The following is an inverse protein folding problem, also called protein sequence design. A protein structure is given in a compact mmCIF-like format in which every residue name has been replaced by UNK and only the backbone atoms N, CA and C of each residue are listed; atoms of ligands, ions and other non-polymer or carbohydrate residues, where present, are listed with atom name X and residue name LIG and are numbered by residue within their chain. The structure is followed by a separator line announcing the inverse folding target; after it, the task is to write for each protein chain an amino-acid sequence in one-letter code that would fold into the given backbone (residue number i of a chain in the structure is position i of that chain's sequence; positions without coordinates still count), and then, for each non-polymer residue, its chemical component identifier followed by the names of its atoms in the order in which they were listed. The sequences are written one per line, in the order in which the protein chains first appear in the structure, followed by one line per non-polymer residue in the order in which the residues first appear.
data_IF_627254478620
#
_entry.id   IF_627254478620
#
_cell.length_a   1.000
_cell.length_b   1.000
_cell.length_c   1.000
_cell.angle_alpha   90.00
_cell.angle_beta   90.00
_cell.angle_gamma   90.00
#
_symmetry.space_group_name_H-M   'P 1'
#
loop_
_entity.id
_entity.type
_entity.pdbx_description
1 polymer ?
#
# COMPACT_ATOMS: atom_id res chain seq x y z
N UNK A 1 -27.14 81.31 35.87
CA UNK A 1 -27.60 80.92 36.78
C UNK A 1 -27.69 79.77 36.74
N UNK A 2 -27.63 78.62 37.44
CA UNK A 2 -27.20 77.31 37.89
C UNK A 2 -26.39 76.48 37.09
N UNK A 3 -25.52 75.53 37.76
CA UNK A 3 -25.64 74.64 38.26
C UNK A 3 -24.18 74.23 38.64
N UNK A 4 -24.74 74.25 40.56
CA UNK A 4 -23.47 73.44 41.05
C UNK A 4 -24.51 71.79 41.41
N UNK A 5 -23.63 70.96 40.87
CA UNK A 5 -24.31 69.35 40.95
C UNK A 5 -23.44 69.12 42.04
N UNK A 6 -23.91 68.59 43.13
CA UNK A 6 -23.52 68.08 44.31
C UNK A 6 -24.05 66.14 44.33
N UNK A 7 -22.67 65.80 43.95
CA UNK A 7 -22.45 64.18 43.95
C UNK A 7 -22.69 63.59 45.35
N UNK A 8 -23.61 63.37 46.33
CA UNK A 8 -23.81 62.85 47.58
C UNK A 8 -22.83 61.00 47.12
N UNK A 9 -22.17 61.30 47.70
CA UNK A 9 -21.59 59.19 47.35
C UNK A 9 -21.93 58.77 48.92
N UNK A 10 -22.63 57.97 48.46
CA UNK A 10 -23.41 57.21 50.09
C UNK A 10 -22.29 56.15 50.28
N UNK A 11 -22.08 55.38 51.05
CA UNK A 11 -21.05 55.15 52.01
C UNK A 11 -21.06 53.05 51.03
N UNK A 12 -22.00 52.90 50.57
CA UNK A 12 -22.52 51.54 49.64
C UNK A 12 -21.94 51.88 48.76
N UNK A 13 -22.04 53.27 47.84
CA UNK A 13 -21.32 52.56 46.65
C UNK A 13 -19.94 52.97 46.49
N UNK A 14 -19.44 53.00 47.91
CA UNK A 14 -17.71 53.12 48.04
C UNK A 14 -17.30 51.38 48.15
N UNK A 15 -18.31 51.13 49.03
CA UNK A 15 -17.80 49.34 49.43
C UNK A 15 -18.19 48.78 47.95
N UNK A 16 -18.95 49.36 47.46
CA UNK A 16 -18.98 48.66 45.92
C UNK A 16 -17.80 48.61 45.04
N UNK A 17 -17.49 49.60 44.92
CA UNK A 17 -15.95 49.86 44.26
C UNK A 17 -15.01 49.66 44.73
N UNK A 18 -14.52 49.26 46.01
CA UNK A 18 -13.72 48.64 46.85
C UNK A 18 -13.80 46.75 46.32
N UNK A 19 -14.65 46.48 46.71
CA UNK A 19 -15.47 44.83 46.03
C UNK A 19 -14.47 44.66 44.48
N UNK A 20 -15.04 45.42 43.71
CA UNK A 20 -14.72 45.30 42.15
C UNK A 20 -13.10 45.40 41.97
N UNK A 21 -12.40 46.28 42.85
CA UNK A 21 -11.55 46.38 42.49
C UNK A 21 -10.28 45.28 43.55
N UNK A 22 -10.86 44.68 44.22
CA UNK A 22 -10.43 43.40 45.02
C UNK A 22 -10.14 42.71 43.82
N UNK A 23 -11.71 42.54 43.28
CA UNK A 23 -12.12 41.39 42.32
C UNK A 23 -11.10 41.35 41.12
N UNK A 24 -11.21 42.28 40.86
CA UNK A 24 -10.38 42.70 39.64
C UNK A 24 -8.55 42.33 40.19
N UNK A 25 -8.05 42.73 41.16
CA UNK A 25 -6.26 42.62 41.85
C UNK A 25 -6.42 41.21 41.22
N UNK A 26 -7.18 40.00 42.21
CA UNK A 26 -7.11 38.51 42.24
C UNK A 26 -7.50 37.85 40.98
N UNK A 27 -8.12 38.45 39.90
CA UNK A 27 -7.81 38.03 38.69
C UNK A 27 -6.97 38.19 37.75
N UNK A 28 -6.30 39.51 37.66
CA UNK A 28 -4.78 39.73 37.05
C UNK A 28 -3.67 39.05 38.04
N UNK A 29 -3.92 38.40 38.98
CA UNK A 29 -2.52 37.77 39.57
C UNK A 29 -2.38 36.04 39.27
N UNK A 30 -3.92 35.73 38.61
CA UNK A 30 -4.43 34.48 38.38
C UNK A 30 -3.41 34.15 36.96
N UNK A 31 -3.28 35.23 36.24
CA UNK A 31 -3.09 35.27 34.80
C UNK A 31 -1.71 35.04 34.57
N UNK A 32 -1.52 35.44 35.12
CA UNK A 32 0.62 35.56 35.52
C UNK A 32 1.39 34.33 35.77
N UNK A 33 0.48 33.58 36.50
CA UNK A 33 1.56 32.08 35.99
C UNK A 33 1.14 31.28 35.18
N UNK A 34 0.60 31.38 34.34
CA UNK A 34 0.35 30.42 32.95
C UNK A 34 1.46 30.63 31.88
N UNK A 35 2.58 31.65 32.02
CA UNK A 35 3.40 31.69 31.08
C UNK A 35 4.60 31.57 31.51
N UNK A 36 4.71 30.45 32.55
CA UNK A 36 5.97 29.75 32.54
C UNK A 36 6.34 28.54 31.71
N UNK A 37 6.81 28.05 30.71
CA UNK A 37 7.22 27.49 29.88
C UNK A 37 8.75 27.02 30.53
N UNK A 38 8.96 25.87 30.81
CA UNK A 38 10.20 25.61 31.47
C UNK A 38 11.15 25.35 30.14
N UNK A 39 12.29 26.35 30.01
CA UNK A 39 13.02 26.28 28.94
C UNK A 39 14.53 25.79 29.43
N UNK A 40 14.74 24.14 29.01
CA UNK A 40 15.66 23.14 29.69
C UNK A 40 16.99 23.41 29.01
N UNK A 41 18.06 24.42 29.17
CA UNK A 41 19.11 24.73 28.71
C UNK A 41 20.29 23.40 28.86
N UNK A 42 20.15 22.21 28.03
CA UNK A 42 21.48 21.46 27.68
C UNK A 42 22.67 22.07 27.14
N UNK A 43 23.45 22.21 28.34
CA UNK A 43 24.97 22.49 27.89
C UNK A 43 25.49 21.09 27.53
N UNK A 44 25.48 20.75 25.79
CA UNK A 44 26.19 20.04 24.92
C UNK A 44 27.93 20.43 24.75
N UNK A 45 28.57 19.95 25.95
CA UNK A 45 29.89 20.31 25.58
C UNK A 45 30.41 19.15 24.13
N UNK A 46 30.53 19.95 23.22
CA UNK A 46 31.06 19.34 21.86
C UNK A 46 32.53 19.00 21.68
N UNK A 47 32.30 17.40 21.70
CA UNK A 47 33.68 16.96 21.56
C UNK A 47 34.22 16.82 19.84
N UNK A 48 35.14 17.40 19.65
CA UNK A 48 35.88 18.00 18.36
C UNK A 48 36.67 17.10 18.05
N UNK A 49 35.91 15.74 17.32
CA UNK A 49 35.76 14.58 16.39
C UNK A 49 34.90 14.80 15.42
N UNK A 50 35.01 15.93 14.44
CA UNK A 50 34.55 15.98 13.25
C UNK A 50 34.09 14.84 12.04
N UNK A 51 33.91 13.69 12.70
CA UNK A 51 33.94 12.98 11.80
C UNK A 51 32.75 13.35 10.33
N UNK A 52 33.39 13.31 9.48
CA UNK A 52 32.66 13.41 8.28
C UNK A 52 31.53 12.39 7.62
N UNK A 53 30.31 13.09 8.47
CA UNK A 53 29.18 12.02 8.25
C UNK A 53 29.02 11.89 6.80
N UNK A 54 29.46 10.59 6.30
CA UNK A 54 28.95 10.37 5.15
C UNK A 54 27.46 10.17 4.55
N UNK A 55 26.95 11.68 3.90
CA UNK A 55 25.88 11.20 3.58
C UNK A 55 25.89 10.16 2.54
N UNK A 56 24.85 9.20 3.68
CA UNK A 56 24.11 7.94 2.95
C UNK A 56 23.47 8.71 1.58
N UNK A 57 23.28 8.40 0.41
CA UNK A 57 22.62 8.93 -0.59
C UNK A 57 21.18 8.67 0.00
N UNK A 58 20.39 9.64 0.25
CA UNK A 58 19.22 10.41 0.85
C UNK A 58 18.29 9.38 -0.24
N UNK A 59 18.08 8.24 -0.13
CA UNK A 59 16.77 7.69 -1.13
C UNK A 59 15.88 8.70 -1.15
N UNK A 60 16.01 9.39 -1.97
CA UNK A 60 14.41 10.92 -2.04
C UNK A 60 12.89 9.95 -2.61
N UNK A 61 12.65 9.26 -1.31
CA UNK A 61 11.23 8.16 -1.39
C UNK A 61 10.42 9.93 -1.32
N UNK A 62 9.97 10.70 -1.53
CA UNK A 62 8.92 11.94 -0.76
C UNK A 62 7.27 11.66 -1.32
N UNK A 63 7.28 10.32 -0.53
CA UNK A 63 5.60 9.88 -0.46
C UNK A 63 5.12 11.43 0.10
N UNK A 64 5.59 12.54 0.50
CA UNK A 64 4.88 13.42 1.70
C UNK A 64 4.30 14.25 0.12
N UNK A 65 4.81 14.54 -1.06
CA UNK A 65 4.02 15.47 -1.76
C UNK A 65 2.93 14.96 -2.86
N UNK A 66 3.18 13.89 -2.76
CA UNK A 66 2.32 13.23 -4.04
C UNK A 66 0.74 12.95 -3.09
N UNK A 67 0.22 13.75 -3.64
CA UNK A 67 -1.08 13.62 -2.77
C UNK A 67 -1.88 11.98 -3.36
N UNK A 68 -2.74 11.21 -2.83
CA UNK A 68 -3.27 9.82 -3.18
C UNK A 68 -3.99 10.51 -4.23
N UNK A 69 -4.39 11.63 -4.62
CA UNK A 69 -5.67 11.64 -5.82
C UNK A 69 -4.88 11.57 -7.01
N UNK A 70 -3.29 11.65 -7.54
CA UNK A 70 -2.57 11.45 -8.54
C UNK A 70 -1.78 9.88 -8.53
N UNK A 71 -2.04 8.96 -7.32
CA UNK A 71 -1.76 7.38 -7.85
C UNK A 71 -2.58 6.87 -9.09
N UNK A 72 -1.52 6.71 -10.49
CA UNK A 72 -2.83 5.68 -10.86
C UNK A 72 -3.41 4.44 -10.05
N UNK A 73 -4.53 3.84 -10.52
CA UNK A 73 -5.19 2.49 -9.82
C UNK A 73 -4.61 1.82 -11.07
N UNK A 74 -4.91 0.52 -10.22
CA UNK A 74 -4.31 -0.82 -11.25
C UNK A 74 -3.12 -0.55 -12.45
N UNK A 75 -1.96 -0.15 -12.29
CA UNK A 75 -0.47 -0.10 -12.11
C UNK A 75 0.10 -1.03 -11.79
N UNK A 76 0.53 -2.16 -12.33
CA UNK A 76 1.71 -3.40 -12.07
C UNK A 76 2.91 -2.79 -11.48
N UNK A 77 2.38 -2.77 -10.01
CA UNK A 77 3.75 -2.05 -9.04
C UNK A 77 4.93 -3.21 -9.49
N UNK A 78 4.67 -4.57 -9.83
CA UNK A 78 6.32 -5.45 -9.91
C UNK A 78 6.26 -5.54 -11.71
N UNK A 79 5.92 -5.05 -12.14
CA UNK A 79 6.04 -4.91 -13.68
C UNK A 79 5.34 -5.87 -14.02
N UNK A 80 5.12 -5.49 -15.75
CA UNK A 80 4.18 -6.22 -16.46
C UNK A 80 4.16 -7.62 -16.76
N UNK A 81 3.08 -8.20 -16.67
CA UNK A 81 2.83 -9.87 -16.56
C UNK A 81 3.73 -10.32 -18.48
N UNK A 82 4.54 -11.36 -18.06
CA UNK A 82 5.08 -11.57 -19.21
C UNK A 82 3.85 -12.46 -20.44
N UNK A 83 4.39 -12.56 -21.23
CA UNK A 83 3.78 -13.28 -22.47
C UNK A 83 3.11 -14.54 -22.17
N UNK A 84 2.05 -14.94 -22.61
CA UNK A 84 1.74 -16.56 -22.73
C UNK A 84 2.52 -17.28 -23.56
N UNK A 85 3.04 -18.49 -22.82
CA UNK A 85 3.92 -19.47 -23.94
C UNK A 85 3.14 -20.25 -23.77
N UNK A 86 3.51 -21.48 -24.40
CA UNK A 86 3.48 -23.03 -23.95
C UNK A 86 3.49 -23.59 -23.28
N UNK A 87 3.09 -23.97 -22.25
CA UNK A 87 4.30 -24.53 -21.12
C UNK A 87 3.95 -26.36 -21.37
N UNK A 88 2.49 -26.81 -21.76
CA UNK A 88 2.68 -28.37 -21.89
C UNK A 88 1.74 -28.63 -22.89
N UNK A 89 0.90 -29.61 -22.68
CA UNK A 89 -0.88 -30.01 -23.34
C UNK A 89 -1.04 -31.01 -22.17
N UNK A 90 -2.57 -31.10 -22.21
CA UNK A 90 -3.68 -31.30 -21.27
C UNK A 90 -4.28 -32.80 -21.83
N UNK A 91 -3.85 -33.72 -21.40
CA UNK A 91 -4.19 -35.22 -22.04
C UNK A 91 -5.85 -35.24 -21.09
N UNK A 92 -6.90 -35.66 -22.16
CA UNK A 92 -8.25 -36.16 -21.52
C UNK A 92 -7.97 -37.46 -20.84
N UNK A 93 -8.86 -37.59 -19.26
CA UNK A 93 -8.94 -38.36 -18.40
C UNK A 93 -9.84 -39.56 -19.16
N UNK A 94 -10.77 -38.94 -19.97
CA UNK A 94 -11.68 -40.13 -20.19
C UNK A 94 -11.22 -40.39 -21.71
N UNK A 95 -10.71 -39.43 -22.46
CA UNK A 95 -10.29 -39.69 -23.97
C UNK A 95 -8.58 -39.10 -23.82
N UNK A 96 -7.82 -40.27 -23.96
CA UNK A 96 -6.63 -40.06 -24.24
C UNK A 96 -5.79 -39.29 -25.38
N UNK A 97 -7.32 -39.87 -26.69
CA UNK A 97 -6.84 -39.15 -28.03
C UNK A 97 -6.97 -37.17 -27.93
N UNK A 98 -7.60 -37.07 -27.14
CA UNK A 98 -8.05 -35.78 -27.16
C UNK A 98 -6.86 -34.82 -26.24
N UNK A 99 -5.95 -34.61 -26.88
CA UNK A 99 -5.27 -34.07 -26.60
C UNK A 99 -5.55 -32.27 -27.09
N UNK A 100 -4.97 -31.04 -25.84
CA UNK A 100 -5.27 -29.44 -25.94
C UNK A 100 -4.04 -28.94 -25.66
N UNK A 101 -3.33 -28.13 -26.39
CA UNK A 101 -2.34 -27.33 -25.95
C UNK A 101 -2.18 -26.13 -24.51
N UNK A 102 -1.31 -26.35 -23.60
CA UNK A 102 -1.45 -25.78 -22.05
C UNK A 102 -0.51 -24.41 -22.37
N UNK A 103 -1.18 -22.99 -21.98
CA UNK A 103 -0.99 -22.17 -22.23
C UNK A 103 -0.60 -21.77 -20.52
N UNK A 104 0.52 -20.68 -20.35
CA UNK A 104 0.52 -20.50 -19.17
C UNK A 104 1.59 -19.21 -19.47
N UNK A 105 1.62 -18.49 -18.32
CA UNK A 105 2.40 -17.43 -17.49
C UNK A 105 2.06 -16.90 -16.72
N UNK A 106 3.20 -16.40 -15.95
CA UNK A 106 3.31 -15.74 -14.47
C UNK A 106 2.26 -14.73 -14.55
N UNK A 107 1.53 -13.95 -13.23
CA UNK A 107 0.46 -13.09 -13.44
C UNK A 107 1.35 -11.98 -12.82
N UNK A 108 2.63 -12.08 -12.87
CA UNK A 108 3.63 -11.19 -12.24
C UNK A 108 4.87 -11.48 -12.34
N UNK A 109 6.25 -10.69 -12.67
CA UNK A 109 6.96 -11.14 -12.83
C UNK A 109 7.88 -11.99 -11.25
N UNK A 110 8.27 -13.01 -11.26
CA UNK A 110 8.79 -13.95 -10.36
C UNK A 110 6.91 -13.89 -9.18
N UNK A 111 6.29 -14.14 -9.83
CA UNK A 111 4.96 -14.67 -9.02
C UNK A 111 4.90 -16.14 -8.85
N UNK A 112 4.28 -16.38 -7.76
CA UNK A 112 4.08 -17.93 -7.65
C UNK A 112 2.47 -18.09 -8.13
N UNK A 113 1.81 -17.24 -8.46
CA UNK A 113 0.57 -17.51 -8.98
C UNK A 113 0.80 -17.48 -10.67
N UNK A 114 0.26 -18.15 -11.59
CA UNK A 114 -0.13 -18.22 -13.25
C UNK A 114 -1.55 -18.44 -13.15
N UNK A 115 -1.48 -17.50 -14.31
CA UNK A 115 -2.72 -17.74 -15.22
C UNK A 115 -2.42 -19.01 -16.43
N UNK A 116 -3.34 -19.24 -16.86
CA UNK A 116 -3.37 -20.50 -17.55
C UNK A 116 -4.73 -20.96 -18.90
N UNK A 117 -4.56 -21.21 -20.10
CA UNK A 117 -5.89 -21.22 -20.96
C UNK A 117 -5.09 -22.57 -21.64
N UNK A 118 -6.56 -22.66 -22.38
CA UNK A 118 -6.02 -23.97 -23.45
C UNK A 118 -6.42 -23.37 -24.64
N UNK A 119 -6.62 -24.16 -25.84
CA UNK A 119 -7.23 -23.64 -26.81
C UNK A 119 -7.83 -24.85 -27.70
N UNK A 120 -9.01 -24.35 -28.78
CA UNK A 120 -9.86 -25.46 -29.31
C UNK A 120 -8.50 -25.64 -30.42
N UNK A 121 -9.24 -26.83 -31.22
CA UNK A 121 -8.24 -28.02 -32.11
C UNK A 121 -8.75 -27.36 -33.64
N UNK A 122 -10.08 -26.97 -33.51
CA UNK A 122 -10.28 -26.25 -34.64
C UNK A 122 -9.73 -24.59 -35.04
N UNK A 123 -8.78 -24.73 -36.54
CA UNK A 123 -8.21 -23.54 -36.99
C UNK A 123 -8.20 -22.30 -36.57
N UNK A 124 -9.51 -21.76 -35.31
CA UNK A 124 -9.47 -20.55 -34.65
C UNK A 124 -9.06 -20.91 -32.78
N UNK A 125 -8.04 -20.29 -32.56
CA UNK A 125 -7.08 -20.61 -31.82
C UNK A 125 -8.24 -19.61 -30.48
N UNK A 126 -9.13 -19.62 -30.43
CA UNK A 126 -10.34 -19.47 -29.34
C UNK A 126 -9.63 -19.94 -27.44
N UNK A 127 -9.49 -18.75 -27.01
CA UNK A 127 -8.81 -19.17 -25.61
C UNK A 127 -9.93 -19.40 -25.11
N UNK A 128 -9.61 -20.51 -23.71
CA UNK A 128 -10.55 -21.43 -23.13
C UNK A 128 -10.27 -21.24 -21.77
N UNK A 129 -10.84 -20.49 -21.18
CA UNK A 129 -10.52 -20.80 -19.40
C UNK A 129 -10.19 -22.21 -18.78
N UNK A 130 -9.47 -22.25 -17.92
CA UNK A 130 -9.15 -23.74 -17.08
C UNK A 130 -9.78 -23.27 -15.48
N UNK A 131 -10.57 -24.15 -15.03
CA UNK A 131 -10.66 -24.33 -13.39
C UNK A 131 -9.91 -25.13 -13.00
N UNK A 132 -9.08 -25.03 -11.70
CA UNK A 132 -8.25 -25.43 -11.06
C UNK A 132 -8.99 -25.45 -9.60
N UNK A 133 -9.08 -26.69 -8.84
CA UNK A 133 -9.50 -26.58 -7.85
C UNK A 133 -10.97 -25.36 -7.17
N UNK A 134 -11.55 -25.45 -8.36
CA UNK A 134 -13.14 -24.23 -8.50
C UNK A 134 -12.41 -22.85 -8.79
N UNK A 135 -11.50 -22.66 -9.16
CA UNK A 135 -11.28 -21.25 -9.37
C UNK A 135 -10.62 -21.28 -10.63
N UNK A 136 -11.10 -20.05 -11.95
CA UNK A 136 -10.68 -20.04 -13.14
C UNK A 136 -9.16 -19.20 -13.03
N UNK A 137 -8.10 -20.05 -13.93
CA UNK A 137 -6.53 -19.63 -14.33
C UNK A 137 -6.85 -18.20 -14.97
N UNK A 138 -7.83 -18.24 -15.35
CA UNK A 138 -7.41 -16.60 -16.50
C UNK A 138 -8.21 -15.61 -15.60
N UNK A 139 -7.90 -15.31 -14.61
CA UNK A 139 -8.47 -14.46 -12.95
C UNK A 139 -7.37 -13.53 -12.89
N UNK A 140 -7.53 -12.39 -12.44
CA UNK A 140 -6.56 -11.72 -12.16
C UNK A 140 -5.42 -12.04 -11.08
N UNK A 141 -5.97 -13.07 -10.03
CA UNK A 141 -5.17 -13.51 -9.05
C UNK A 141 -4.10 -15.26 -9.99
N UNK A 142 -4.78 -15.61 -11.30
CA UNK A 142 -4.80 -16.90 -11.23
C UNK A 142 -5.03 -18.11 -10.22
N UNK A 143 -3.80 -18.96 -10.34
CA UNK A 143 -4.16 -20.57 -9.75
C UNK A 143 -2.41 -21.08 -9.24
N UNK A 144 -2.82 -21.77 -8.60
CA UNK A 144 -1.05 -22.34 -8.65
C UNK A 144 -0.45 -23.20 -9.47
N UNK A 145 0.55 -22.66 -9.40
CA UNK A 145 1.37 -23.35 -10.85
C UNK A 145 1.19 -25.21 -10.78
N UNK A 146 0.98 -25.08 -12.31
CA UNK A 146 0.85 -26.58 -12.50
C UNK A 146 1.65 -27.45 -12.48
N UNK A 147 2.20 -28.61 -11.68
CA UNK A 147 2.98 -30.06 -12.10
C UNK A 147 1.92 -30.85 -12.69
N UNK A 148 2.92 -31.83 -13.15
CA UNK A 148 2.79 -33.01 -14.30
C UNK A 148 1.76 -34.18 -13.54
N UNK A 149 0.75 -34.43 -13.63
CA UNK A 149 -0.35 -35.15 -13.40
C UNK A 149 -1.35 -34.45 -12.88
N UNK A 150 -1.07 -32.90 -12.47
CA UNK A 150 -2.10 -32.22 -11.93
C UNK A 150 -3.48 -32.30 -13.07
N UNK A 151 -5.01 -32.23 -11.96
CA UNK A 151 -6.67 -32.24 -12.93
C UNK A 151 -6.70 -30.96 -12.51
N UNK A 152 -6.91 -30.59 -14.22
CA UNK A 152 -7.58 -29.25 -14.11
C UNK A 152 -9.05 -29.57 -15.10
N UNK A 153 -10.06 -28.73 -14.72
CA UNK A 153 -10.92 -28.64 -15.11
C UNK A 153 -11.38 -27.69 -16.59
N UNK A 154 -11.57 -27.97 -17.69
CA UNK A 154 -11.87 -27.46 -18.91
C UNK A 154 -13.25 -27.47 -19.40
N UNK A 155 -14.38 -26.77 -18.90
CA UNK A 155 -15.69 -26.61 -19.44
C UNK A 155 -16.35 -27.48 -18.58
N UNK A 156 -16.66 -27.93 -17.57
CA UNK A 156 -16.96 -29.76 -17.22
C UNK A 156 -16.05 -30.62 -17.32
N UNK A 157 -15.04 -31.08 -18.21
CA UNK A 157 -14.76 -31.84 -18.52
C UNK A 157 -13.10 -31.59 -18.08
N UNK A 158 -12.24 -33.23 -17.46
CA UNK A 158 -11.12 -33.57 -16.65
C UNK A 158 -10.50 -33.71 -17.05
N UNK A 159 -9.09 -33.08 -17.55
CA UNK A 159 -8.16 -33.42 -18.13
C UNK A 159 -6.30 -33.58 -17.04
N UNK A 160 -5.62 -34.22 -17.71
CA UNK A 160 -4.44 -34.11 -16.93
C UNK A 160 -3.32 -33.58 -17.39
N UNK A 161 -2.91 -32.64 -16.83
CA UNK A 161 -1.28 -31.77 -16.95
C UNK A 161 -0.48 -32.05 -17.22
N UNK A 162 0.29 -32.58 -18.75
CA UNK A 162 1.49 -32.24 -18.77
C UNK A 162 2.36 -31.12 -18.86
N UNK A 163 3.03 -30.96 -18.30
CA UNK A 163 4.30 -30.06 -18.35
C UNK A 163 5.43 -30.23 -18.96
N UNK A 164 6.09 -29.05 -20.19
CA UNK A 164 7.32 -29.28 -20.70
C UNK A 164 8.24 -29.32 -19.69
N UNK A 165 9.29 -29.97 -19.34
CA UNK A 165 10.89 -29.47 -18.64
C UNK A 165 11.14 -28.18 -19.34
N UNK A 166 11.11 -27.13 -18.73
CA UNK A 166 12.18 -25.81 -18.83
C UNK A 166 13.44 -26.43 -18.37
N UNK A 167 14.22 -25.99 -19.90
CA UNK A 167 15.57 -26.45 -19.96
C UNK A 167 16.63 -25.36 -18.57
N UNK A 168 17.20 -25.55 -17.88
CA UNK A 168 17.54 -25.26 -17.07
C UNK A 168 18.66 -24.39 -17.69
N UNK A 169 18.30 -23.16 -17.42
CA UNK A 169 19.57 -22.30 -17.81
C UNK A 169 21.37 -22.98 -17.66
N UNK A 170 21.77 -22.93 -19.04
CA UNK A 170 23.19 -23.60 -18.97
C UNK A 170 24.32 -23.00 -19.15
N UNK A 171 25.09 -22.99 -18.04
CA UNK A 171 26.51 -21.76 -18.49
C UNK A 171 26.38 -22.31 -19.43
N UNK A 172 27.23 -20.96 -19.96
CA UNK A 172 28.11 -20.89 -21.24
C UNK A 172 29.66 -20.61 -20.64
N UNK A 173 30.59 -21.68 -20.60
CA UNK A 173 32.02 -22.14 -20.26
C UNK A 173 32.45 -20.70 -21.66
N UNK A 174 33.28 -19.47 -21.43
CA UNK A 174 33.78 -18.87 -22.17
C UNK A 174 35.41 -19.52 -22.60
#
# INVERSE_FOLDING_TARGET
MQLHMKINIDTNTILLVVVIGMFMYVNRNHNLSRDRTDTVIVNNTQDPYEREVIEEPKRFYDSKYHSRRQMAVNVPTRGEAPSYQQVGYLGGVSDPENIKPLYGRQTYPGSNQWNYFTSLDSHLATKIPLDLDGKDCTDERGCKELYKDDKVNVHGTEYNANIYQTHAPRYIPY
#
